data_IF_018520386445
#
_entry.id   IF_018520386445
#
_cell.length_a   1.000
_cell.length_b   1.000
_cell.length_c   1.000
_cell.angle_alpha   90.00
_cell.angle_beta   90.00
_cell.angle_gamma   90.00
#
_symmetry.space_group_name_H-M   'P 1'
#
loop_
_entity.id
_entity.type
_entity.pdbx_description
1 polymer ?
#
# COMPACT_ATOMS: atom_id res chain seq x y z
N UNK A 1 -62.32 -38.92 49.99
CA UNK A 1 -61.48 -39.21 50.92
C UNK A 1 -60.40 -39.00 50.97
N UNK A 2 -59.42 -38.19 51.95
CA UNK A 2 -58.31 -37.58 51.70
C UNK A 2 -57.20 -37.10 50.62
N UNK A 3 -56.53 -35.77 50.64
CA UNK A 3 -55.98 -34.64 51.24
C UNK A 3 -54.54 -35.36 51.40
N UNK A 4 -53.62 -34.71 50.45
CA UNK A 4 -52.76 -33.98 50.53
C UNK A 4 -52.17 -33.00 50.08
N UNK A 5 -52.01 -31.38 51.10
CA UNK A 5 -51.09 -30.10 50.40
C UNK A 5 -49.91 -30.53 50.82
N UNK A 6 -49.05 -28.95 50.38
CA UNK A 6 -48.04 -28.71 50.63
C UNK A 6 -46.55 -29.12 50.25
N UNK A 7 -45.87 -28.20 50.13
CA UNK A 7 -45.18 -26.75 50.15
C UNK A 7 -44.80 -26.03 48.63
N UNK A 8 -45.09 -25.01 48.62
CA UNK A 8 -44.13 -23.85 47.97
C UNK A 8 -42.71 -23.37 48.05
N UNK A 9 -41.78 -23.59 47.49
CA UNK A 9 -40.46 -23.28 47.73
C UNK A 9 -40.43 -22.26 46.82
N UNK A 10 -39.67 -20.61 46.86
CA UNK A 10 -39.59 -19.95 46.25
C UNK A 10 -38.33 -19.43 46.27
N UNK A 11 -37.39 -20.24 45.52
CA UNK A 11 -35.76 -20.40 45.42
C UNK A 11 -35.39 -18.92 44.71
N UNK A 12 -35.22 -17.72 44.88
CA UNK A 12 -34.75 -16.64 44.71
C UNK A 12 -33.33 -16.72 44.61
N UNK A 13 -32.87 -17.01 43.38
CA UNK A 13 -31.41 -17.20 43.27
C UNK A 13 -30.99 -15.50 42.67
N UNK A 14 -29.81 -14.73 43.35
CA UNK A 14 -29.14 -13.92 43.37
C UNK A 14 -28.43 -14.11 42.28
N UNK A 15 -27.62 -12.96 41.24
CA UNK A 15 -26.75 -13.34 40.43
C UNK A 15 -25.69 -13.10 41.40
N UNK A 16 -24.81 -14.06 41.22
CA UNK A 16 -23.28 -14.23 41.83
C UNK A 16 -22.41 -13.10 41.31
N UNK A 17 -22.12 -12.49 41.88
CA UNK A 17 -20.61 -11.04 41.12
C UNK A 17 -19.80 -12.12 41.13
N UNK A 18 -18.87 -12.39 40.36
CA UNK A 18 -17.57 -12.63 40.51
C UNK A 18 -16.72 -11.20 39.39
N UNK A 19 -15.93 -10.71 39.95
CA UNK A 19 -14.87 -9.22 39.51
C UNK A 19 -13.97 -9.97 38.41
N UNK A 20 -14.51 -9.91 37.17
CA UNK A 20 -13.36 -9.89 35.86
C UNK A 20 -12.17 -8.91 36.44
N UNK A 21 -10.86 -9.39 36.38
CA UNK A 21 -9.59 -8.27 36.24
C UNK A 21 -9.54 -7.26 34.78
N UNK A 22 -10.15 -6.68 34.41
CA UNK A 22 -9.79 -5.90 33.24
C UNK A 22 -7.97 -5.27 33.57
N UNK A 23 -7.58 -6.01 32.67
CA UNK A 23 -6.01 -5.52 31.93
C UNK A 23 -6.07 -4.54 31.46
N UNK A 24 -5.66 -3.58 31.69
CA UNK A 24 -5.82 -1.92 31.28
C UNK A 24 -4.43 -2.08 30.55
N UNK A 25 -4.68 -2.17 29.26
CA UNK A 25 -3.21 -1.75 28.80
C UNK A 25 -3.73 -0.62 27.47
N UNK A 26 -4.24 0.49 28.22
CA UNK A 26 -4.43 1.97 27.44
C UNK A 26 -3.40 2.89 28.61
N UNK A 27 -2.00 3.41 27.87
CA UNK A 27 -1.83 4.64 27.88
C UNK A 27 -2.23 5.60 27.60
N UNK A 28 -2.03 6.99 28.43
CA UNK A 28 -2.80 7.59 28.34
C UNK A 28 -1.21 9.18 27.35
N UNK A 29 -1.80 9.49 26.35
CA UNK A 29 -1.04 10.34 25.33
C UNK A 29 -0.68 11.73 26.07
N UNK A 30 0.95 11.76 26.39
CA UNK A 30 1.47 13.28 27.03
C UNK A 30 0.84 14.38 26.19
N UNK A 31 1.18 15.67 27.02
CA UNK A 31 1.22 16.63 26.12
C UNK A 31 1.65 17.14 25.15
N UNK A 32 1.75 18.13 24.41
CA UNK A 32 2.00 18.63 23.27
C UNK A 32 3.44 19.62 23.46
N UNK A 33 4.35 19.20 23.47
CA UNK A 33 5.60 20.51 23.26
C UNK A 33 5.76 20.95 22.11
N UNK A 34 5.01 22.34 22.08
CA UNK A 34 5.60 23.19 21.01
C UNK A 34 7.48 23.75 21.30
N UNK A 35 7.79 23.33 20.92
CA UNK A 35 9.43 23.98 20.44
C UNK A 35 10.07 23.88 19.28
N UNK A 36 9.46 25.40 18.96
CA UNK A 36 9.88 25.99 17.75
C UNK A 36 11.94 26.15 17.91
N UNK A 37 12.47 25.74 17.22
CA UNK A 37 13.54 25.63 17.03
C UNK A 37 14.55 26.42 15.38
N UNK A 38 15.08 27.32 15.54
CA UNK A 38 15.54 27.89 14.63
C UNK A 38 16.27 27.60 13.81
N UNK A 39 16.24 27.55 13.05
CA UNK A 39 17.17 26.34 11.29
C UNK A 39 18.05 27.78 11.16
N UNK A 40 19.05 28.06 11.90
CA UNK A 40 20.42 28.96 11.02
C UNK A 40 20.50 28.07 9.51
N UNK A 41 20.23 28.59 8.19
CA UNK A 41 20.59 28.34 7.33
C UNK A 41 22.00 29.52 7.17
N UNK A 42 23.30 28.05 6.50
CA UNK A 42 25.09 28.82 6.23
C UNK A 42 24.36 29.46 4.70
N UNK A 43 24.75 30.71 4.87
CA UNK A 43 24.98 31.42 3.53
C UNK A 43 25.95 31.74 3.11
N UNK A 44 26.07 30.37 2.15
CA UNK A 44 27.09 30.27 0.90
C UNK A 44 27.08 31.00 -0.77
N UNK A 45 27.75 31.66 -0.85
CA UNK A 45 27.77 32.58 -2.24
C UNK A 45 27.56 31.77 -3.33
N UNK A 46 26.47 31.62 -4.12
CA UNK A 46 26.62 31.16 -5.62
C UNK A 46 27.68 31.57 -6.19
N UNK A 47 28.96 30.47 -6.38
CA UNK A 47 29.72 30.66 -7.87
C UNK A 47 29.30 30.17 -8.74
N UNK A 48 28.21 31.24 -9.74
CA UNK A 48 28.04 30.89 -11.34
C UNK A 48 29.27 30.61 -11.76
N UNK A 49 28.83 29.20 -12.36
CA UNK A 49 30.31 28.57 -13.43
C UNK A 49 29.83 29.51 -14.42
N UNK A 50 30.53 30.24 -15.00
CA UNK A 50 30.44 31.16 -16.27
C UNK A 50 31.72 30.04 -17.27
N UNK A 51 31.41 29.59 -18.35
CA UNK A 51 32.01 29.21 -19.66
C UNK A 51 32.30 29.92 -20.29
N UNK A 52 33.85 30.55 -20.08
CA UNK A 52 34.27 31.67 -21.34
C UNK A 52 35.32 30.92 -21.91
N UNK A 53 35.79 31.05 -23.90
CA UNK A 53 36.78 30.16 -24.01
C UNK A 53 37.83 31.21 -24.15
N UNK A 54 38.77 31.29 -23.26
CA UNK A 54 39.94 32.10 -23.94
C UNK A 54 40.64 31.72 -25.36
N UNK A 55 40.34 33.00 -25.90
CA UNK A 55 41.26 33.01 -27.21
C UNK A 55 42.84 33.42 -26.57
N UNK A 56 43.51 32.85 -27.65
CA UNK A 56 44.99 32.86 -27.27
C UNK A 56 45.14 34.66 -28.49
N UNK A 57 45.44 35.26 -27.91
CA UNK A 57 46.07 36.42 -27.82
C UNK A 57 47.58 36.65 -28.53
N UNK A 58 47.92 36.50 -29.70
CA UNK A 58 49.27 36.93 -30.47
C UNK A 58 49.37 37.93 -29.91
N UNK A 59 50.71 38.04 -29.42
CA UNK A 59 51.51 39.79 -29.36
C UNK A 59 52.16 40.48 -30.52
N UNK A 60 51.89 41.53 -30.89
CA UNK A 60 51.86 42.58 -32.14
C UNK A 60 53.54 42.36 -32.27
N UNK A 61 53.88 42.37 -33.50
CA UNK A 61 55.24 42.76 -34.31
C UNK A 61 55.96 43.95 -34.08
N UNK A 62 56.92 44.43 -33.19
CA UNK A 62 57.80 45.85 -33.33
C UNK A 62 58.94 46.01 -34.53
N UNK A 63 58.67 46.97 -35.17
CA UNK A 63 59.59 46.95 -36.70
C UNK A 63 60.61 48.27 -36.91
N UNK A 64 62.10 47.81 -36.75
CA UNK A 64 63.27 48.31 -37.22
C UNK A 64 63.70 49.87 -36.92
N UNK A 65 65.10 49.78 -37.34
CA UNK A 65 65.85 50.34 -38.67
C UNK A 65 67.03 49.60 -38.71
N UNK A 66 67.74 50.29 -39.66
CA UNK A 66 68.93 49.54 -40.64
C UNK A 66 70.40 49.53 -40.33
N UNK A 67 71.26 49.00 -41.28
CA UNK A 67 72.44 48.42 -40.68
C UNK A 67 73.75 49.29 -41.36
N UNK A 68 74.75 49.16 -41.11
CA UNK A 68 76.05 49.85 -41.87
C UNK A 68 77.17 48.27 -42.55
N UNK A 69 77.56 48.94 -42.96
CA UNK A 69 78.18 47.54 -44.13
C UNK A 69 79.45 46.75 -43.60
N UNK A 70 79.89 45.60 -44.56
CA UNK A 70 81.35 45.36 -45.38
C UNK A 70 82.24 44.59 -44.15
N UNK A 71 82.39 43.24 -44.40
CA UNK A 71 83.44 42.55 -44.81
C UNK A 71 83.76 40.95 -45.39
N UNK A 72 84.05 40.91 -46.31
CA UNK A 72 83.98 39.80 -46.72
C UNK A 72 84.81 38.53 -45.95
N UNK A 73 84.18 37.36 -45.70
CA UNK A 73 85.60 36.18 -46.32
C UNK A 73 84.26 35.12 -45.86
N UNK A 74 84.68 33.90 -46.98
CA UNK A 74 84.39 32.74 -47.50
C UNK A 74 83.69 32.07 -46.71
N UNK A 75 82.92 31.04 -47.60
CA UNK A 75 82.46 29.74 -48.07
C UNK A 75 83.31 28.78 -46.77
N UNK A 76 83.02 28.15 -45.48
CA UNK A 76 83.37 26.54 -45.29
C UNK A 76 81.87 25.98 -45.15
N UNK A 77 82.17 24.90 -46.28
CA UNK A 77 81.13 23.77 -46.45
C UNK A 77 80.81 23.04 -45.05
N UNK A 78 79.38 23.06 -44.13
CA UNK A 78 79.30 22.26 -42.99
C UNK A 78 79.05 20.95 -43.75
N UNK A 79 79.91 20.00 -42.96
CA UNK A 79 79.42 18.58 -43.64
C UNK A 79 77.91 18.20 -43.07
N UNK A 80 77.08 17.27 -43.62
CA UNK A 80 75.99 16.72 -43.09
C UNK A 80 76.05 15.80 -41.77
N UNK A 81 75.09 16.84 -40.71
CA UNK A 81 74.53 16.31 -39.82
C UNK A 81 74.03 15.03 -39.68
N UNK A 82 74.31 14.00 -39.31
CA UNK A 82 73.33 12.91 -38.67
C UNK A 82 72.42 13.23 -38.04
N UNK A 83 70.88 12.59 -38.29
CA UNK A 83 70.06 13.25 -37.93
C UNK A 83 70.19 12.62 -36.31
N UNK A 84 69.93 13.28 -35.16
CA UNK A 84 70.17 13.47 -34.16
C UNK A 84 68.44 12.30 -33.96
N UNK A 85 68.49 11.08 -32.93
CA UNK A 85 66.99 10.86 -32.14
C UNK A 85 66.05 11.72 -32.12
N UNK A 86 64.75 12.04 -31.95
CA UNK A 86 64.37 12.41 -31.23
C UNK A 86 63.90 12.00 -30.00
N UNK A 87 63.78 12.46 -28.84
CA UNK A 87 63.76 11.58 -27.93
C UNK A 87 61.87 11.21 -28.34
N UNK A 88 61.21 10.09 -27.89
CA UNK A 88 60.36 9.14 -27.51
C UNK A 88 59.23 9.78 -27.29
N UNK A 89 58.21 10.34 -27.67
CA UNK A 89 57.30 11.01 -26.68
C UNK A 89 56.65 9.96 -26.29
N UNK A 90 56.64 9.32 -25.23
CA UNK A 90 56.46 8.23 -24.40
C UNK A 90 54.81 8.77 -24.09
N UNK A 91 54.49 8.31 -23.99
CA UNK A 91 52.78 8.70 -23.99
C UNK A 91 52.42 8.37 -22.20
N UNK A 92 52.08 9.38 -21.08
CA UNK A 92 52.24 9.24 -19.91
C UNK A 92 50.98 8.01 -19.25
N UNK A 93 51.30 7.15 -18.32
CA UNK A 93 50.44 6.31 -18.14
C UNK A 93 49.28 6.53 -17.43
N UNK A 94 49.34 8.04 -17.70
CA UNK A 94 47.85 8.90 -16.88
C UNK A 94 46.19 8.77 -17.47
N UNK A 95 45.92 7.37 -17.99
CA UNK A 95 44.72 6.81 -18.82
C UNK A 95 44.06 5.66 -18.00
N UNK A 96 45.16 5.05 -17.22
CA UNK A 96 43.38 3.94 -16.66
C UNK A 96 43.11 4.26 -15.11
N UNK A 97 43.36 5.67 -14.40
CA UNK A 97 42.20 5.75 -13.15
C UNK A 97 41.67 6.75 -13.87
N UNK A 98 41.32 7.35 -15.21
CA UNK A 98 40.38 7.62 -15.54
C UNK A 98 39.34 7.08 -16.01
N UNK A 99 39.94 5.79 -16.49
CA UNK A 99 38.88 4.57 -17.36
C UNK A 99 38.25 4.23 -15.91
N UNK A 100 38.91 3.74 -15.18
CA UNK A 100 38.07 3.06 -13.86
C UNK A 100 37.15 3.95 -12.58
N UNK A 101 37.39 5.63 -12.77
CA UNK A 101 36.85 6.05 -12.33
C UNK A 101 35.53 6.32 -13.80
N UNK A 102 34.98 6.61 -15.05
CA UNK A 102 34.16 6.44 -16.16
C UNK A 102 33.46 5.61 -15.83
N UNK A 103 34.37 4.13 -15.23
CA UNK A 103 33.59 2.43 -15.14
C UNK A 103 32.91 2.85 -13.86
N UNK A 104 33.13 3.24 -13.00
CA UNK A 104 32.66 3.15 -11.28
C UNK A 104 31.15 4.34 -11.85
N UNK A 105 31.41 5.40 -12.41
CA UNK A 105 30.39 6.25 -12.52
C UNK A 105 29.29 5.97 -13.26
N UNK A 106 29.65 5.00 -14.47
CA UNK A 106 29.08 4.17 -15.43
C UNK A 106 28.16 3.33 -14.17
N UNK A 107 28.86 2.55 -13.71
CA UNK A 107 27.88 1.51 -12.84
C UNK A 107 27.43 2.51 -11.59
N UNK A 108 27.65 3.18 -10.89
CA UNK A 108 26.76 3.90 -10.07
C UNK A 108 25.69 4.61 -10.95
N UNK A 109 25.56 5.22 -12.09
CA UNK A 109 24.48 5.23 -13.30
C UNK A 109 23.24 4.75 -13.29
N UNK A 110 24.29 3.51 -13.72
CA UNK A 110 23.49 2.43 -14.25
C UNK A 110 22.51 1.58 -13.13
N UNK A 111 22.86 1.17 -12.20
CA UNK A 111 22.45 1.09 -11.09
C UNK A 111 21.13 2.03 -10.14
N UNK A 112 21.98 3.36 -10.28
CA UNK A 112 20.23 4.81 -9.71
C UNK A 112 19.47 4.43 -10.75
N UNK A 113 19.95 4.50 -12.12
CA UNK A 113 19.27 5.05 -12.84
C UNK A 113 18.18 3.77 -12.99
N UNK A 114 18.50 2.39 -12.58
CA UNK A 114 17.68 1.25 -12.72
C UNK A 114 17.00 1.16 -11.62
N UNK A 115 17.52 1.36 -10.35
CA UNK A 115 16.16 1.67 -9.39
C UNK A 115 15.49 2.99 -9.36
N UNK A 116 15.65 3.81 -9.67
CA UNK A 116 14.74 4.84 -10.60
C UNK A 116 13.79 4.43 -11.09
N UNK A 117 14.47 3.89 -12.47
CA UNK A 117 13.00 3.05 -13.22
C UNK A 117 12.39 2.34 -13.01
N UNK A 118 12.58 1.11 -12.18
CA UNK A 118 12.09 0.63 -11.37
C UNK A 118 11.03 1.10 -10.09
N UNK A 119 11.10 2.20 -9.30
CA UNK A 119 10.70 3.00 -8.80
C UNK A 119 9.15 3.55 -9.43
N UNK A 120 10.19 4.50 -10.48
CA UNK A 120 8.65 5.21 -10.94
C UNK A 120 7.99 4.63 -12.45
N UNK A 121 8.46 3.48 -13.11
CA UNK A 121 8.11 2.23 -13.56
C UNK A 121 8.09 1.06 -13.81
N UNK A 122 7.32 0.79 -12.69
CA UNK A 122 7.22 -0.87 -12.11
C UNK A 122 6.99 -1.64 -13.42
N UNK A 123 7.55 -3.05 -13.67
CA UNK A 123 7.04 -3.84 -14.14
C UNK A 123 5.83 -4.14 -14.31
N UNK A 124 5.03 -4.16 -15.81
CA UNK A 124 3.41 -4.51 -15.80
C UNK A 124 3.00 -5.35 -15.29
N UNK A 125 2.31 -5.33 -14.24
CA UNK A 125 1.36 -6.17 -13.38
C UNK A 125 0.31 -7.65 -14.43
N UNK A 126 0.40 -8.79 -13.99
CA UNK A 126 -0.30 -9.60 -14.69
C UNK A 126 -1.70 -9.11 -15.06
N UNK A 127 -2.10 -9.21 -16.40
CA UNK A 127 -3.56 -9.07 -16.66
C UNK A 127 -4.66 -9.86 -16.10
N UNK A 128 -5.33 -9.64 -15.18
CA UNK A 128 -6.52 -10.29 -14.85
C UNK A 128 -7.13 -11.56 -15.93
N UNK A 129 -7.15 -12.65 -15.43
CA UNK A 129 -7.88 -14.25 -16.36
C UNK A 129 -6.41 -14.39 -17.21
N UNK A 130 -5.60 -13.79 -17.09
CA UNK A 130 -4.65 -13.94 -17.93
C UNK A 130 -3.85 -15.77 -17.52
N UNK A 131 -2.81 -16.51 -17.86
CA UNK A 131 -2.64 -17.59 -17.46
C UNK A 131 -1.35 -17.16 -16.45
N UNK A 132 -0.91 -16.81 -16.28
CA UNK A 132 0.11 -15.91 -15.47
C UNK A 132 -1.03 -15.48 -14.04
N UNK A 133 -1.77 -14.62 -14.22
CA UNK A 133 -2.98 -13.91 -13.27
C UNK A 133 -2.97 -15.37 -12.31
N UNK A 134 -3.75 -16.54 -12.79
CA UNK A 134 -4.55 -17.75 -12.23
C UNK A 134 -3.32 -18.09 -11.26
N UNK A 135 -2.24 -18.61 -12.32
CA UNK A 135 -0.82 -18.85 -11.32
C UNK A 135 -0.72 -18.14 -9.99
N UNK A 136 -0.17 -17.06 -10.45
CA UNK A 136 -0.33 -16.16 -9.00
C UNK A 136 -1.27 -16.00 -8.28
N UNK A 137 -3.06 -15.84 -8.45
CA UNK A 137 -3.35 -16.26 -7.73
C UNK A 137 -3.88 -17.80 -6.71
N UNK A 138 -3.20 -18.82 -7.60
CA UNK A 138 -2.86 -19.64 -6.69
C UNK A 138 -1.97 -20.08 -5.81
N UNK A 139 -1.15 -18.93 -5.83
CA UNK A 139 -0.06 -18.88 -5.03
C UNK A 139 -0.18 -18.58 -3.90
N UNK A 140 -0.54 -17.25 -4.16
CA UNK A 140 -1.41 -16.33 -3.27
C UNK A 140 -2.36 -16.78 -1.96
N UNK A 141 -3.62 -17.80 -2.52
CA UNK A 141 -4.40 -18.37 -1.93
C UNK A 141 -3.29 -19.61 -0.89
N UNK A 142 -2.53 -20.37 -1.59
CA UNK A 142 -1.86 -21.37 -0.85
C UNK A 142 -1.69 -20.21 0.19
N UNK A 143 -0.66 -19.02 0.15
CA UNK A 143 0.06 -19.01 1.25
C UNK A 143 -1.12 -18.04 2.11
N UNK A 144 -2.06 -17.61 1.92
CA UNK A 144 -3.11 -17.28 2.92
C UNK A 144 -3.80 -18.04 4.04
N UNK A 145 -4.12 -19.56 2.98
CA UNK A 145 -4.33 -20.88 3.54
C UNK A 145 -3.04 -21.03 4.50
N UNK A 146 -1.81 -20.95 4.74
CA UNK A 146 -0.64 -20.96 5.14
C UNK A 146 -0.70 -20.37 6.45
N UNK A 147 -1.61 -19.10 6.88
CA UNK A 147 -1.27 -18.30 7.69
C UNK A 147 -1.74 -18.51 8.92
N UNK A 148 -0.82 -18.34 10.37
CA UNK A 148 -1.51 -18.67 11.16
C UNK A 148 -2.74 -18.30 11.36
N UNK A 149 -3.19 -17.20 11.53
CA UNK A 149 -4.64 -16.61 11.85
C UNK A 149 -5.99 -16.98 11.26
N UNK A 150 -6.01 -17.63 9.74
CA UNK A 150 -6.57 -18.13 9.07
C UNK A 150 -7.04 -19.42 9.30
N UNK A 151 -6.14 -20.11 9.51
CA UNK A 151 -6.34 -21.49 10.64
C UNK A 151 -7.02 -21.31 11.45
N UNK A 152 -6.49 -20.72 12.73
CA UNK A 152 -7.14 -20.13 13.71
C UNK A 152 -8.21 -19.78 13.54
N UNK A 153 -8.88 -19.18 12.93
CA UNK A 153 -10.31 -18.61 12.74
C UNK A 153 -11.05 -19.59 11.89
N UNK A 154 -10.31 -20.46 10.82
CA UNK A 154 -11.06 -21.42 10.47
C UNK A 154 -11.59 -22.79 10.64
N UNK A 155 -10.77 -23.03 12.16
CA UNK A 155 -10.68 -24.32 13.18
C UNK A 155 -11.61 -23.86 14.13
N UNK A 156 -11.77 -22.57 14.38
CA UNK A 156 -12.34 -22.24 15.76
C UNK A 156 -14.27 -22.34 15.35
N UNK A 157 -15.45 -23.13 15.49
CA UNK A 157 -16.25 -23.43 15.32
C UNK A 157 -17.45 -21.65 15.64
N UNK A 158 -16.87 -21.11 16.24
CA UNK A 158 -17.39 -19.70 16.73
C UNK A 158 -17.78 -19.05 15.35
N UNK A 159 -16.89 -19.34 14.38
CA UNK A 159 -16.34 -18.53 13.10
C UNK A 159 -17.18 -19.22 11.82
N UNK A 160 -17.98 -18.62 11.34
CA UNK A 160 -18.92 -18.87 9.81
C UNK A 160 -17.84 -17.87 8.80
N UNK A 161 -16.97 -18.80 7.92
CA UNK A 161 -16.21 -18.56 7.00
C UNK A 161 -16.72 -18.98 5.49
N UNK A 162 -16.33 -18.00 4.94
CA UNK A 162 -16.54 -17.73 3.26
C UNK A 162 -15.56 -17.15 2.61
N UNK A 163 -15.40 -17.39 0.84
CA UNK A 163 -14.59 -16.77 0.53
C UNK A 163 -15.43 -15.24 -0.22
N UNK A 164 -15.20 -13.92 -0.08
CA UNK A 164 -16.00 -13.09 -0.73
C UNK A 164 -16.27 -12.82 -2.03
N UNK A 165 -17.65 -12.82 -2.06
CA UNK A 165 -18.69 -13.00 -3.71
C UNK A 165 -18.57 -14.28 -4.26
N UNK A 166 -17.93 -15.39 -3.42
CA UNK A 166 -18.38 -16.95 -3.11
C UNK A 166 -19.85 -17.17 -4.10
N UNK A 167 -21.23 -16.09 -4.10
CA UNK A 167 -22.64 -16.33 -4.34
C UNK A 167 -22.36 -15.76 -5.98
N UNK A 168 -20.99 -15.09 -6.07
CA UNK A 168 -20.64 -15.10 -8.07
C UNK A 168 -20.01 -16.47 -8.23
N UNK A 169 -20.31 -17.28 -9.06
CA UNK A 169 -19.39 -18.54 -9.58
C UNK A 169 -18.41 -17.86 -10.00
N UNK A 170 -16.96 -18.62 -9.94
CA UNK A 170 -15.72 -18.21 -10.10
C UNK A 170 -15.84 -17.91 -11.70
N UNK A 171 -14.64 -17.19 -12.33
CA UNK A 171 -15.01 -16.36 -13.36
C UNK A 171 -14.97 -17.78 -14.93
N UNK A 172 -14.38 -18.91 -14.46
CA UNK A 172 -14.63 -20.14 -15.05
C UNK A 172 -15.58 -20.65 -15.11
N UNK A 173 -16.44 -20.53 -14.00
CA UNK A 173 -18.20 -21.15 -14.24
C UNK A 173 -18.96 -21.05 -15.16
N UNK A 174 -18.42 -21.14 -16.86
CA UNK A 174 -19.52 -21.84 -17.71
C UNK A 174 -20.23 -20.93 -18.72
N UNK A 175 -19.92 -20.88 -19.66
CA UNK A 175 -20.17 -19.68 -20.54
C UNK A 175 -21.94 -20.23 -20.71
N UNK A 176 -22.66 -20.37 -19.97
CA UNK A 176 -24.30 -20.18 -20.15
C UNK A 176 -24.69 -18.67 -20.11
N UNK A 177 -26.06 -18.18 -20.84
CA UNK A 177 -26.30 -17.12 -20.63
C UNK A 177 -26.70 -16.50 -19.12
N UNK A 178 -26.66 -17.08 -18.27
CA UNK A 178 -26.61 -16.65 -16.65
C UNK A 178 -25.35 -16.26 -16.23
N UNK A 179 -24.59 -16.98 -16.71
CA UNK A 179 -22.99 -16.85 -16.37
C UNK A 179 -22.59 -15.48 -16.77
N UNK A 180 -22.71 -15.12 -18.43
CA UNK A 180 -22.71 -14.05 -18.99
C UNK A 180 -22.97 -12.45 -18.32
N UNK A 181 -24.41 -12.96 -17.80
CA UNK A 181 -24.73 -11.58 -17.06
C UNK A 181 -24.57 -11.43 -15.32
N UNK A 182 -24.07 -12.49 -15.04
CA UNK A 182 -23.34 -12.80 -13.51
C UNK A 182 -21.88 -11.89 -13.97
N UNK A 183 -21.27 -12.52 -15.38
CA UNK A 183 -19.80 -12.00 -14.87
C UNK A 183 -20.01 -10.53 -15.46
N UNK A 184 -21.12 -10.23 -16.42
CA UNK A 184 -21.47 -8.53 -16.38
C UNK A 184 -21.37 -7.72 -14.86
N UNK A 185 -22.36 -8.32 -13.70
CA UNK A 185 -22.55 -7.92 -12.81
C UNK A 185 -21.50 -7.84 -12.04
N UNK A 186 -20.07 -8.96 -11.68
CA UNK A 186 -18.64 -8.92 -11.21
C UNK A 186 -18.18 -7.36 -12.09
N UNK A 187 -18.30 -7.22 -13.28
CA UNK A 187 -17.32 -5.90 -14.05
C UNK A 187 -17.72 -4.76 -14.13
N UNK A 188 -19.26 -4.56 -13.21
CA UNK A 188 -20.06 -3.66 -12.91
C UNK A 188 -19.14 -3.14 -11.37
N UNK A 189 -18.96 -3.90 -10.75
CA UNK A 189 -18.28 -3.61 -9.26
C UNK A 189 -17.03 -3.34 -9.50
N UNK A 190 -16.72 -2.56 -7.69
CA UNK A 190 -14.98 -1.74 -8.02
C UNK A 190 -14.53 -3.43 -7.21
N UNK A 191 -14.49 -3.85 -6.31
CA UNK A 191 -14.09 -4.73 -5.50
C UNK A 191 -13.53 -6.09 -6.60
N UNK A 192 -14.74 -6.84 -6.93
CA UNK A 192 -14.81 -7.91 -7.98
C UNK A 192 -14.72 -7.88 -9.37
N UNK A 193 -14.42 -6.76 -9.82
CA UNK A 193 -14.25 -6.16 -11.03
C UNK A 193 -13.38 -5.24 -11.32
N UNK A 194 -12.85 -3.96 -11.19
CA UNK A 194 -11.84 -3.08 -11.85
C UNK A 194 -10.78 -3.64 -10.81
N UNK A 195 -10.92 -3.86 -9.56
CA UNK A 195 -9.93 -4.49 -8.90
C UNK A 195 -9.65 -5.76 -8.36
N UNK A 196 -10.06 -6.52 -9.55
CA UNK A 196 -10.10 -8.09 -9.25
C UNK A 196 -8.83 -8.46 -9.69
N UNK A 197 -8.11 -10.16 -9.79
CA UNK A 197 -7.25 -10.63 -10.19
C UNK A 197 -6.14 -10.65 -9.43
N UNK A 198 -4.74 -11.26 -9.47
CA UNK A 198 -3.38 -11.19 -8.56
C UNK A 198 -3.17 -9.68 -8.39
N UNK A 199 -3.14 -8.66 -9.34
CA UNK A 199 -2.78 -7.40 -9.17
C UNK A 199 -3.62 -6.07 -8.11
N UNK A 200 -4.51 -6.61 -8.19
CA UNK A 200 -5.80 -5.89 -7.15
C UNK A 200 -6.28 -6.39 -5.96
N UNK A 201 -7.24 -7.34 -5.60
CA UNK A 201 -7.48 -7.63 -4.61
C UNK A 201 -8.00 -9.09 -4.45
N UNK A 202 -6.40 -9.82 -4.86
CA UNK A 202 -6.13 -11.00 -5.36
C UNK A 202 -6.91 -12.31 -4.23
N UNK A 203 -7.36 -12.12 -2.69
CA UNK A 203 -7.33 -13.00 -1.71
C UNK A 203 -8.63 -11.99 -0.51
N UNK A 204 -9.81 -12.19 -1.11
CA UNK A 204 -10.56 -12.09 0.13
C UNK A 204 -11.37 -12.82 0.66
N UNK A 205 -11.02 -13.27 2.59
CA UNK A 205 -11.79 -14.35 2.64
C UNK A 205 -12.35 -13.71 4.12
N UNK A 206 -13.30 -13.87 4.68
CA UNK A 206 -14.61 -13.12 5.62
C UNK A 206 -15.03 -14.21 6.44
N UNK A 207 -14.59 -14.06 7.71
CA UNK A 207 -14.58 -14.52 9.04
C UNK A 207 -16.21 -13.71 9.63
N UNK A 208 -17.00 -14.36 10.31
CA UNK A 208 -17.58 -13.81 10.94
C UNK A 208 -18.69 -14.57 12.05
N UNK A 209 -18.58 -13.89 13.19
CA UNK A 209 -19.36 -14.32 14.25
C UNK A 209 -20.90 -14.33 14.47
N UNK A 210 -21.35 -15.49 14.55
CA UNK A 210 -22.69 -15.39 14.39
C UNK A 210 -23.38 -14.57 16.36
N UNK A 211 -22.33 -14.75 17.07
CA UNK A 211 -22.94 -14.23 18.76
C UNK A 211 -22.63 -12.85 18.57
N UNK A 212 -21.64 -12.17 18.18
CA UNK A 212 -21.30 -10.82 18.30
C UNK A 212 -21.58 -10.48 17.50
N UNK A 213 -21.83 -10.87 16.11
CA UNK A 213 -22.19 -9.79 14.85
C UNK A 213 -20.59 -9.27 14.45
N UNK A 214 -19.89 -9.69 14.98
CA UNK A 214 -18.07 -9.02 14.89
C UNK A 214 -17.68 -9.80 13.29
N UNK A 215 -16.96 -9.38 12.42
CA UNK A 215 -16.32 -9.78 10.99
C UNK A 215 -14.76 -9.29 11.49
N UNK A 216 -14.34 -10.61 10.50
CA UNK A 216 -12.90 -10.58 10.58
C UNK A 216 -12.56 -10.46 9.29
N UNK A 217 -11.88 -10.23 8.59
CA UNK A 217 -11.64 -10.12 6.62
C UNK A 217 -10.00 -10.04 6.45
N UNK A 218 -9.43 -10.99 6.45
CA UNK A 218 -8.12 -11.51 5.77
C UNK A 218 -8.61 -11.04 3.95
N UNK A 219 -7.22 -10.13 4.01
CA UNK A 219 -7.31 -9.37 2.61
C UNK A 219 -5.79 -9.29 2.03
N UNK A 220 -5.86 -9.39 0.92
CA UNK A 220 -4.92 -9.23 0.26
C UNK A 220 -4.63 -8.55 -0.65
N UNK A 221 -3.94 -7.24 -0.76
CA UNK A 221 -3.75 -6.11 -1.70
C UNK A 221 -2.31 -6.20 -2.45
N UNK A 222 -2.88 -6.23 -3.72
CA UNK A 222 -1.36 -6.66 -4.53
C UNK A 222 -1.37 -4.90 -5.46
N UNK A 223 -0.02 -4.89 -6.06
CA UNK A 223 0.44 -3.99 -6.16
C UNK A 223 -0.68 -2.92 -7.36
N UNK A 224 -1.41 -3.24 -8.47
CA UNK A 224 -2.74 -2.68 -8.65
C UNK A 224 -3.44 -2.07 -8.01
N UNK A 225 -3.44 -1.73 -6.80
CA UNK A 225 -3.70 -1.09 -5.59
C UNK A 225 -2.84 -0.14 -4.93
N UNK A 226 -2.05 0.07 -5.65
CA UNK A 226 -0.53 1.05 -4.58
C UNK A 226 -1.22 2.57 -5.59
N UNK A 227 -1.04 3.74 -4.78
CA UNK A 227 -1.65 4.85 -4.89
C UNK A 227 -0.01 5.30 -4.84
N UNK A 228 0.92 5.23 -4.48
CA UNK A 228 2.43 5.23 -4.35
C UNK A 228 3.31 4.24 -4.63
N UNK A 229 4.54 4.30 -5.32
CA UNK A 229 5.35 3.09 -5.65
C UNK A 229 5.62 2.22 -4.08
N UNK A 230 4.80 1.34 -3.88
CA UNK A 230 5.20 0.14 -3.25
C UNK A 230 3.57 0.40 -1.90
N UNK A 231 3.04 1.55 -1.61
CA UNK A 231 1.98 2.13 -1.11
C UNK A 231 1.27 1.72 -1.47
N UNK A 232 -0.18 0.77 -0.55
CA UNK A 232 -1.97 1.13 -0.83
C UNK A 232 -2.38 2.64 -1.40
N UNK A 233 -3.39 2.49 -2.16
CA UNK A 233 -4.08 3.72 -2.30
C UNK A 233 -4.61 3.78 -0.97
N UNK A 234 -4.81 5.02 -0.71
CA UNK A 234 -6.07 5.37 0.18
C UNK A 234 -7.21 4.90 0.21
N UNK A 235 -7.81 4.79 -0.98
CA UNK A 235 -9.27 4.94 -1.55
C UNK A 235 -9.72 3.38 -1.92
N UNK A 236 -8.46 2.49 -1.80
CA UNK A 236 -8.17 1.37 -2.25
C UNK A 236 -8.95 0.65 -0.52
N UNK A 237 -8.25 1.43 0.36
CA UNK A 237 -8.27 0.69 1.57
C UNK A 237 -9.76 1.29 2.31
N UNK A 238 -9.67 2.67 1.88
CA UNK A 238 -11.37 2.92 2.01
C UNK A 238 -12.31 1.99 1.58
N UNK A 239 -12.54 1.48 0.26
CA UNK A 239 -13.44 0.58 -0.65
C UNK A 239 -13.42 -0.51 0.55
N UNK A 240 -12.70 -1.05 0.48
CA UNK A 240 -12.61 -2.62 1.35
C UNK A 240 -13.18 -2.76 3.11
N UNK A 241 -12.61 -1.40 3.51
CA UNK A 241 -12.93 -1.38 4.97
C UNK A 241 -14.45 -0.78 4.61
N UNK A 242 -15.11 -0.09 4.07
CA UNK A 242 -16.40 0.57 3.87
C UNK A 242 -17.25 -0.72 3.37
N UNK A 243 -17.20 -1.87 2.60
CA UNK A 243 -17.65 -3.34 2.39
C UNK A 243 -17.47 -4.39 3.40
N UNK A 244 -16.23 -3.89 4.52
CA UNK A 244 -16.45 -5.16 5.72
C UNK A 244 -17.22 -4.39 6.40
N UNK A 245 -17.40 -3.19 6.45
CA UNK A 245 -18.14 -2.42 7.56
C UNK A 245 -19.57 -2.66 7.54
N UNK A 246 -19.75 -2.30 6.27
CA UNK A 246 -21.30 -2.55 5.48
C UNK A 246 -21.71 -4.17 5.52
N UNK A 247 -20.81 -5.31 5.84
CA UNK A 247 -20.86 -6.30 5.44
C UNK A 247 -22.02 -6.38 7.28
N UNK A 248 -20.54 -6.01 8.01
CA UNK A 248 -20.95 -6.43 9.80
C UNK A 248 -22.43 -6.20 9.89
N UNK A 249 -22.77 -4.83 9.59
CA UNK A 249 -23.93 -3.83 9.78
C UNK A 249 -25.17 -4.75 8.90
N UNK A 250 -24.94 -5.21 7.68
CA UNK A 250 -26.31 -5.14 6.62
C UNK A 250 -26.46 -6.75 7.49
N UNK A 251 -25.56 -7.52 7.81
CA UNK A 251 -26.53 -8.97 8.11
C UNK A 251 -26.63 -8.80 9.36
N UNK A 252 -26.87 -7.70 10.18
CA UNK A 252 -27.47 -7.51 11.35
C UNK A 252 -28.74 -6.63 11.17
N UNK A 253 -29.12 -6.21 9.89
CA UNK A 253 -30.10 -5.44 9.80
C UNK A 253 -31.46 -6.57 9.58
N UNK A 254 -32.66 -6.36 9.91
CA UNK A 254 -33.76 -7.41 9.98
C UNK A 254 -33.79 -7.35 8.53
N UNK A 255 -34.33 -6.33 7.63
CA UNK A 255 -34.24 -6.06 6.12
C UNK A 255 -32.87 -6.62 5.81
N UNK A 256 -31.70 -7.14 5.87
CA UNK A 256 -30.45 -7.88 5.03
C UNK A 256 -30.00 -6.59 3.89
N UNK A 257 -30.40 -5.66 4.12
CA UNK A 257 -29.93 -4.63 3.21
C UNK A 257 -29.60 -2.90 3.77
N UNK A 258 -28.59 -2.48 3.32
CA UNK A 258 -28.16 -0.80 3.83
C UNK A 258 -27.73 -0.13 2.79
N UNK A 259 -27.04 0.92 3.30
CA UNK A 259 -26.08 1.53 2.53
C UNK A 259 -25.44 2.57 3.56
N UNK A 260 -24.02 2.84 2.94
CA UNK A 260 -23.57 3.82 3.75
C UNK A 260 -23.84 4.87 3.73
N UNK A 261 -24.04 5.75 5.52
CA UNK A 261 -24.87 7.17 5.46
C UNK A 261 -23.29 8.13 5.80
N UNK A 262 -22.12 7.12 6.45
CA UNK A 262 -21.11 8.13 6.97
C UNK A 262 -19.72 6.63 7.33
N UNK A 263 -19.05 7.34 7.03
CA UNK A 263 -17.64 6.68 6.74
C UNK A 263 -16.48 7.65 7.30
N UNK A 264 -15.89 7.49 8.39
CA UNK A 264 -14.89 8.08 8.70
C UNK A 264 -13.54 7.13 8.99
N UNK A 265 -12.45 7.95 8.70
CA UNK A 265 -11.06 6.89 8.20
C UNK A 265 -10.09 8.01 9.26
N UNK A 266 -9.19 7.02 9.88
CA UNK A 266 -8.17 8.02 10.59
C UNK A 266 -6.48 7.26 10.11
N UNK A 267 -5.71 7.32 8.77
CA UNK A 267 -4.51 6.61 8.17
C UNK A 267 -3.54 7.47 9.26
N UNK A 268 -3.45 6.10 10.21
CA UNK A 268 -2.49 5.93 10.95
C UNK A 268 -0.65 5.94 10.72
N UNK A 269 -0.84 4.83 9.66
CA UNK A 269 0.55 4.68 8.98
C UNK A 269 -0.16 4.32 7.46
N UNK A 270 1.44 4.07 6.53
CA UNK A 270 1.43 3.26 5.84
C UNK A 270 0.99 2.25 5.30
N UNK A 271 0.40 1.81 4.45
CA UNK A 271 0.50 -0.04 4.43
C UNK A 271 0.66 -0.20 2.95
N UNK A 272 1.48 -1.52 2.61
CA UNK A 272 2.62 -1.50 2.09
C UNK A 272 1.56 -2.54 0.88
N UNK A 273 1.50 -2.46 -0.80
CA UNK A 273 1.20 -3.31 -1.73
C UNK A 273 1.62 -4.14 -1.40
N UNK A 274 1.54 -5.73 -2.11
CA UNK A 274 1.85 -6.73 -2.38
C UNK A 274 1.85 -7.78 -0.84
N UNK A 275 1.09 -7.41 -0.14
CA UNK A 275 0.87 -8.18 1.21
C UNK A 275 -0.53 -8.17 1.56
N UNK A 276 -0.41 -9.17 2.87
CA UNK A 276 -1.45 -9.36 3.14
C UNK A 276 -2.15 -8.61 4.70
N UNK A 277 -3.22 -8.46 4.73
CA UNK A 277 -3.94 -7.50 6.28
C UNK A 277 -5.24 -7.78 6.78
N UNK A 278 -5.72 -7.74 8.18
CA UNK A 278 -6.54 -7.95 9.08
C UNK A 278 -7.38 -6.82 8.84
N UNK A 279 -9.11 -6.67 7.98
CA UNK A 279 -10.06 -5.93 8.71
C UNK A 279 -10.63 -6.64 9.50
N UNK A 280 -10.50 -5.86 10.90
CA UNK A 280 -11.49 -6.26 12.17
C UNK A 280 -12.81 -5.12 11.67
N UNK A 281 -13.55 -5.54 11.99
CA UNK A 281 -15.31 -4.87 12.70
C UNK A 281 -16.17 -5.50 13.47
N UNK A 282 -16.56 -4.53 14.12
CA UNK A 282 -17.33 -5.05 15.66
C UNK A 282 -18.16 -3.82 15.36
N UNK A 283 -19.40 -4.08 15.55
CA UNK A 283 -20.76 -3.55 15.72
C UNK A 283 -21.04 -2.44 17.09
N UNK A 284 -21.09 -1.39 17.15
CA UNK A 284 -20.73 -0.55 18.15
C UNK A 284 -22.88 -1.00 18.72
N UNK A 285 -22.46 -1.46 20.00
CA UNK A 285 -23.85 -1.64 20.69
C UNK A 285 -24.08 -0.03 21.22
N UNK A 286 -25.19 1.06 20.50
CA UNK A 286 -25.13 1.99 20.39
C UNK A 286 -26.07 2.24 22.16
N UNK A 287 -25.85 2.41 23.36
CA UNK A 287 -26.53 2.90 24.04
C UNK A 287 -27.23 4.38 24.05
N UNK A 288 -28.05 4.09 22.72
CA UNK A 288 -28.88 5.30 22.87
C UNK A 288 -29.30 5.53 23.67
N UNK A 289 -29.64 5.67 24.37
CA UNK A 289 -30.15 6.14 26.26
C UNK A 289 -31.81 7.05 25.20
N UNK A 290 -32.73 6.20 25.32
CA UNK A 290 -33.70 5.83 25.03
C UNK A 290 -34.61 6.49 23.57
N UNK A 291 -33.99 5.70 22.74
CA UNK A 291 -34.24 5.13 21.22
C UNK A 291 -35.21 4.47 21.32
N UNK A 292 -36.18 4.72 20.54
CA UNK A 292 -36.88 3.35 19.93
C UNK A 292 -36.30 2.26 19.49
N UNK A 293 -36.99 0.81 20.16
CA UNK A 293 -36.39 -0.59 19.13
C UNK A 293 -36.39 -0.22 17.68
N UNK A 294 -37.29 0.70 17.03
CA UNK A 294 -37.30 0.68 15.92
C UNK A 294 -36.32 1.63 14.95
N UNK A 295 -35.14 2.12 15.52
CA UNK A 295 -34.35 3.00 14.97
C UNK A 295 -32.87 2.61 15.00
N UNK A 296 -32.76 1.27 16.13
CA UNK A 296 -31.59 0.00 15.92
C UNK A 296 -32.09 -1.11 14.43
N UNK A 297 -32.77 -1.36 14.26
CA UNK A 297 -33.18 -2.07 13.26
C UNK A 297 -32.95 -1.52 11.91
N UNK A 298 -32.97 0.25 11.80
CA UNK A 298 -32.54 0.50 10.45
C UNK A 298 -31.39 1.34 10.25
N UNK A 299 -30.39 1.54 11.75
CA UNK A 299 -29.19 2.23 11.75
C UNK A 299 -28.65 1.69 12.80
N UNK A 300 -27.24 1.51 12.30
CA UNK A 300 -25.81 0.77 12.89
C UNK A 300 -24.68 1.64 12.75
N UNK A 301 -24.28 1.70 13.70
CA UNK A 301 -22.85 2.31 14.12
C UNK A 301 -22.27 0.99 14.51
N UNK A 302 -20.95 0.87 12.90
CA UNK A 302 -19.65 -0.05 12.97
C UNK A 302 -18.26 0.49 13.12
N UNK A 303 -17.22 -0.22 14.35
CA UNK A 303 -16.03 0.12 14.27
C UNK A 303 -15.34 -0.46 13.99
N UNK A 304 -14.04 -0.21 13.19
CA UNK A 304 -13.45 -1.39 12.51
C UNK A 304 -11.52 -0.81 12.24
N UNK A 305 -11.23 -1.71 12.23
CA UNK A 305 -9.50 -1.04 10.99
C UNK A 305 -8.64 -2.56 10.77
N UNK A 306 -8.00 -1.69 9.93
CA UNK A 306 -6.83 -2.29 9.20
C UNK A 306 -5.86 -2.75 9.78
N UNK A 307 -5.20 -4.21 10.15
CA UNK A 307 -4.42 -4.07 11.52
C UNK A 307 -3.41 -4.88 10.31
N UNK A 308 -1.86 -5.40 10.57
CA UNK A 308 -1.12 -6.77 10.15
C UNK A 308 -1.35 -7.29 10.98
N UNK A 309 -1.25 -8.71 10.12
CA UNK A 309 -1.31 -9.94 10.28
C UNK A 309 -0.96 -10.19 11.97
N UNK A 310 -0.23 -10.23 12.28
CA UNK A 310 0.32 -9.93 13.65
C UNK A 310 -0.27 -9.29 15.05
N UNK A 311 -1.11 -8.18 14.34
CA UNK A 311 -2.40 -7.62 15.27
C UNK A 311 -1.18 -6.52 16.16
N UNK A 312 -0.03 -6.58 15.76
CA UNK A 312 0.99 -5.48 16.60
C UNK A 312 0.95 -3.78 15.96
N UNK A 313 -0.02 -3.59 15.08
CA UNK A 313 -0.33 -2.44 14.58
C UNK A 313 -1.77 -2.13 13.81
N UNK A 314 -2.38 -1.11 13.96
CA UNK A 314 -3.23 -0.36 13.50
C UNK A 314 -2.77 0.39 12.70
N UNK A 315 -3.24 0.56 10.82
CA UNK A 315 -2.77 0.96 9.86
C UNK A 315 -3.53 2.40 9.79
N UNK A 316 -5.19 1.60 9.75
CA UNK A 316 -6.19 2.70 9.63
C UNK A 316 -7.36 2.31 10.43
N UNK A 317 -7.46 3.20 11.58
CA UNK A 317 -8.98 3.00 11.95
C UNK A 317 -10.54 3.35 11.36
N UNK A 318 -11.33 3.34 11.79
CA UNK A 318 -12.04 3.60 10.70
C UNK A 318 -13.76 3.49 11.63
N UNK A 319 -14.87 4.49 11.28
CA UNK A 319 -16.11 4.52 12.48
C UNK A 319 -16.95 4.85 11.37
N UNK A 320 -18.11 4.32 11.02
CA UNK A 320 -19.14 4.28 9.54
C UNK A 320 -20.29 3.91 10.29
N UNK A 321 -21.63 4.44 10.02
CA UNK A 321 -22.61 4.69 9.86
C UNK A 321 -23.82 4.02 9.25
N UNK A 322 -24.22 2.72 8.84
CA UNK A 322 -24.73 2.40 8.08
C UNK A 322 -26.14 2.45 7.95
N UNK A 323 -27.56 2.78 7.34
CA UNK A 323 -28.86 2.88 7.16
C UNK A 323 -29.70 2.30 6.15
N UNK A 324 -30.78 1.81 6.80
CA UNK A 324 -31.45 1.52 5.52
C UNK A 324 -32.71 2.17 5.17
N UNK A 325 -32.55 2.91 4.20
CA UNK A 325 -33.29 3.90 3.06
C UNK A 325 -34.64 3.29 3.42
N UNK A 326 -35.72 4.69 3.27
CA UNK A 326 -36.94 4.57 3.42
C UNK A 326 -37.33 4.62 2.22
N UNK A 327 -38.36 3.49 1.10
CA UNK A 327 -38.98 3.80 0.27
C UNK A 327 -38.55 3.45 -1.00
N UNK A 328 -37.05 2.69 -0.96
CA UNK A 328 -36.63 1.73 -1.94
C UNK A 328 -36.12 0.90 -1.70
N UNK A 329 -36.93 -0.59 -2.78
CA UNK A 329 -36.98 -1.67 -2.43
C UNK A 329 -35.20 -2.02 -2.86
N UNK A 330 -34.24 -2.75 -1.81
CA UNK A 330 -32.93 -2.86 -2.24
C UNK A 330 -32.75 -4.49 -2.01
N UNK A 331 -32.25 -4.69 -3.00
CA UNK A 331 -31.69 -6.45 -3.08
C UNK A 331 -30.87 -7.08 -1.46
N UNK A 332 -31.64 -7.73 -0.88
CA UNK A 332 -31.27 -8.80 0.17
C UNK A 332 -29.69 -8.88 -0.22
N UNK A 333 -28.74 -8.75 0.87
CA UNK A 333 -27.85 -9.18 0.62
C UNK A 333 -27.35 -10.92 0.91
N UNK A 334 -26.82 -11.75 -0.10
CA UNK A 334 -26.86 -13.01 0.04
C UNK A 334 -25.66 -13.47 1.26
N UNK A 335 -25.75 -14.15 1.74
CA UNK A 335 -24.75 -14.83 2.55
C UNK A 335 -23.73 -15.15 1.72
N UNK A 336 -22.53 -15.08 1.56
CA UNK A 336 -21.24 -14.80 0.66
C UNK A 336 -20.64 -13.87 0.17
N UNK A 337 -21.70 -12.49 -0.30
CA UNK A 337 -20.98 -11.51 -0.45
C UNK A 337 -19.75 -10.91 0.58
#
# INVERSE_FOLDING_TARGET
MLRSRIPQKLCRRQPMSHPVPAARLYAPLPPRFTASLPIRLPTQPCRLLSTSPQCFRKAPLESAPPPPPSSDQQTTAIPPQKPRPTPGSERPPWRRRGVLYAAAFLMLGTILGSVFRVTVSPPDLAEPGSAEDRALLGIIRRKAEALPLVRELSEDPAWDSWDAYSVLPDADAGAGAEGEGQQRRRDQRLTSGALAGSRGLAYQRVFRRADTGECATVVYFGGGTAGWPGLVHGGALATVLDESLGRCAILRFPARTGVTARLELAYRAPTRAESFYVVRARPVESDVGGKKKSDADRKLWVEGSVETLDGSRVLVDARALFVVPKGVKLAPLAVGF
#
